data_IF_902415791804
#
_entry.id   IF_902415791804
#
_cell.length_a   1.000
_cell.length_b   1.000
_cell.length_c   1.000
_cell.angle_alpha   90.00
_cell.angle_beta   90.00
_cell.angle_gamma   90.00
#
_symmetry.space_group_name_H-M   'P 1'
#
loop_
_entity.id
_entity.type
_entity.pdbx_description
1 polymer ?
#
# COMPACT_ATOMS: atom_id res chain seq x y z
N UNK A 1 -3.42 -17.77 -2.54
CA UNK A 1 -4.10 -17.21 -1.28
C UNK A 1 -3.81 -15.84 -1.32
N UNK A 2 -4.87 -14.65 -1.07
CA UNK A 2 -4.59 -13.26 -1.18
C UNK A 2 -5.07 -12.99 0.37
N UNK A 3 -4.03 -11.92 0.65
CA UNK A 3 -4.24 -11.52 2.20
C UNK A 3 -5.09 -9.99 2.01
N UNK A 4 -5.73 -10.39 2.87
CA UNK A 4 -7.16 -8.80 3.08
C UNK A 4 -5.67 -7.87 3.50
N UNK A 5 -6.11 -6.22 3.06
CA UNK A 5 -5.60 -5.21 2.82
C UNK A 5 -5.63 -4.80 4.27
N UNK A 6 -6.35 -4.77 5.41
CA UNK A 6 -6.62 -4.68 7.02
C UNK A 6 -5.38 -5.41 7.54
N UNK A 7 -4.44 -6.77 6.95
CA UNK A 7 -3.22 -7.02 7.62
C UNK A 7 -1.95 -5.97 7.64
N UNK A 8 -2.34 -4.86 6.45
CA UNK A 8 -1.35 -3.50 6.86
C UNK A 8 -1.40 -2.75 7.54
N UNK A 9 -2.50 -2.95 8.79
CA UNK A 9 -2.78 -2.11 10.08
C UNK A 9 -2.20 -3.00 10.95
N UNK A 10 -1.50 -4.02 10.95
CA UNK A 10 -0.90 -4.71 11.79
C UNK A 10 0.96 -4.13 11.77
N UNK A 11 1.06 -3.39 10.39
CA UNK A 11 2.65 -2.94 9.77
C UNK A 11 1.94 -1.25 9.60
N UNK A 12 1.17 -0.66 10.43
CA UNK A 12 1.62 1.02 11.14
C UNK A 12 0.15 1.94 10.20
N UNK A 13 -0.45 0.75 9.11
CA UNK A 13 -1.80 1.78 8.25
C UNK A 13 -2.46 1.75 9.28
N UNK A 14 -3.20 2.63 8.86
CA UNK A 14 -4.67 3.27 9.73
C UNK A 14 -5.87 2.70 8.84
N UNK A 15 -7.28 2.61 9.17
CA UNK A 15 -8.29 2.32 8.41
C UNK A 15 -8.12 3.96 7.59
N UNK A 16 -8.53 4.93 8.09
CA UNK A 16 -8.40 6.02 7.34
C UNK A 16 -6.90 6.36 6.11
N UNK A 17 -6.01 5.63 6.36
CA UNK A 17 -4.69 5.57 5.45
C UNK A 17 -4.93 4.32 4.16
N UNK A 18 -5.75 3.32 4.71
CA UNK A 18 -5.74 2.34 3.59
C UNK A 18 -7.15 2.67 3.26
N UNK A 19 -7.73 3.68 3.18
CA UNK A 19 -9.73 4.47 2.41
C UNK A 19 -9.26 4.33 1.01
N UNK A 20 -8.28 5.05 0.92
CA UNK A 20 -8.16 5.36 -0.89
C UNK A 20 -7.73 4.38 -1.73
N UNK A 21 -6.78 3.28 -0.82
CA UNK A 21 -6.36 2.08 -1.50
C UNK A 21 -7.64 1.12 -1.85
N UNK A 22 -8.90 0.86 -0.84
CA UNK A 22 -10.30 0.15 -0.98
C UNK A 22 -11.27 1.07 -1.82
N UNK A 23 -11.25 1.96 -1.77
CA UNK A 23 -11.89 3.09 -2.58
C UNK A 23 -11.85 3.02 -3.99
N UNK A 24 -10.16 2.84 -4.30
CA UNK A 24 -9.52 2.33 -5.81
C UNK A 24 -9.44 0.73 -5.97
N UNK A 25 -10.34 -0.06 -5.10
CA UNK A 25 -10.39 -1.42 -5.70
C UNK A 25 -9.30 -2.36 -4.50
N UNK A 26 -8.47 -2.03 -4.19
CA UNK A 26 -7.51 -2.54 -4.10
C UNK A 26 -7.37 -3.10 -2.50
N UNK A 27 -7.84 -4.31 -2.69
CA UNK A 27 -8.62 -4.69 -1.15
C UNK A 27 -8.22 -5.94 -0.62
N UNK A 28 -6.80 -6.10 -1.31
CA UNK A 28 -5.60 -7.09 -0.21
C UNK A 28 -4.14 -6.49 -0.37
N UNK A 29 -3.21 -7.29 0.10
CA UNK A 29 -2.09 -6.40 0.31
C UNK A 29 -1.15 -6.89 -0.59
N UNK A 30 -1.05 -8.01 -2.00
CA UNK A 30 -0.56 -8.11 -2.86
C UNK A 30 -0.84 -7.14 -4.06
N UNK A 31 -2.58 -6.37 -3.50
CA UNK A 31 -2.74 -5.55 -4.87
C UNK A 31 -1.92 -4.36 -4.54
N UNK A 32 -2.14 -3.90 -2.98
CA UNK A 32 -1.17 -2.66 -2.65
C UNK A 32 0.50 -2.85 -3.06
N UNK A 33 0.97 -3.89 -2.64
CA UNK A 33 1.89 -4.00 -3.00
C UNK A 33 2.93 -4.14 -4.23
N UNK A 34 1.70 -4.60 -5.08
CA UNK A 34 2.04 -4.23 -6.16
C UNK A 34 2.25 -2.97 -7.11
N UNK A 35 1.42 -1.52 -6.50
CA UNK A 35 1.13 -0.76 -6.41
C UNK A 35 2.28 0.42 -6.16
N UNK A 36 2.95 0.19 -4.96
CA UNK A 36 4.27 0.16 -4.34
C UNK A 36 5.57 -0.23 -5.26
N UNK A 37 5.92 -1.42 -5.69
CA UNK A 37 6.90 -1.58 -7.04
C UNK A 37 6.54 -1.04 -7.73
N UNK A 38 5.37 -0.71 -8.64
CA UNK A 38 4.68 -0.14 -9.88
C UNK A 38 5.74 1.43 -9.21
N UNK A 39 4.97 2.31 -8.03
CA UNK A 39 5.57 3.73 -8.24
C UNK A 39 7.03 3.87 -7.50
N UNK A 40 7.75 2.19 -7.52
CA UNK A 40 9.53 2.78 -7.08
C UNK A 40 9.93 2.27 -8.74
N UNK A 41 9.99 1.82 -9.31
CA UNK A 41 9.72 1.92 -10.58
C UNK A 41 10.04 3.08 -11.41
N UNK A 42 8.61 3.14 -11.02
CA UNK A 42 8.30 4.91 -12.07
C UNK A 42 7.56 5.77 -10.95
N UNK A 43 7.86 7.08 -10.22
CA UNK A 43 7.45 7.46 -9.40
C UNK A 43 6.89 8.06 -10.22
N UNK A 44 6.59 8.83 -11.14
CA UNK A 44 6.67 9.83 -11.75
C UNK A 44 5.35 9.59 -12.39
N UNK A 45 3.97 10.36 -11.57
CA UNK A 45 2.47 9.45 -12.41
C UNK A 45 2.09 7.93 -12.06
N UNK A 46 2.60 7.32 -11.56
CA UNK A 46 2.58 5.68 -10.94
C UNK A 46 0.60 5.77 -10.40
N UNK A 47 0.62 4.80 -10.63
CA UNK A 47 -0.93 4.94 -10.45
C UNK A 47 -1.20 5.08 -8.92
N UNK A 48 -0.36 4.67 -7.95
CA UNK A 48 -0.50 4.64 -6.28
C UNK A 48 -0.51 6.56 -6.05
N UNK A 49 0.51 7.49 -6.36
CA UNK A 49 0.61 9.04 -6.91
C UNK A 49 -1.03 9.50 -7.30
N UNK A 50 -1.67 8.85 -8.23
CA UNK A 50 -2.27 9.09 -8.42
C UNK A 50 -4.15 8.84 -7.90
N UNK A 51 -3.74 8.42 -6.80
CA UNK A 51 -4.70 8.05 -5.92
C UNK A 51 -5.39 9.22 -5.59
N UNK A 52 -6.85 9.98 -5.37
CA UNK A 52 -6.74 10.78 -4.39
C UNK A 52 -6.75 11.09 -2.95
N UNK A 53 -5.86 11.44 -2.39
CA UNK A 53 -5.73 12.07 -1.01
C UNK A 53 -4.40 10.58 -0.91
N UNK A 54 -3.09 10.17 -1.89
CA UNK A 54 -2.00 9.75 -1.65
C UNK A 54 -0.84 10.79 -2.06
N UNK A 55 -0.81 11.53 -0.87
CA UNK A 55 0.08 12.62 -0.97
C UNK A 55 1.74 11.93 -0.29
N UNK A 56 3.03 12.37 -0.60
CA UNK A 56 3.86 12.29 -0.49
C UNK A 56 4.29 11.63 0.80
N UNK A 57 3.80 12.17 2.14
CA UNK A 57 3.95 11.42 3.57
C UNK A 57 2.67 10.16 3.15
N UNK A 58 1.80 9.98 2.68
CA UNK A 58 0.82 8.94 2.76
C UNK A 58 2.13 7.56 1.84
N UNK A 59 2.42 8.07 0.39
CA UNK A 59 3.04 7.10 -0.27
C UNK A 59 3.61 6.46 0.51
N UNK A 60 4.81 7.29 1.62
CA UNK A 60 6.14 6.54 2.54
C UNK A 60 5.32 5.84 3.06
N UNK A 61 4.33 5.67 3.75
CA UNK A 61 3.63 5.16 4.65
C UNK A 61 3.25 3.82 4.34
N UNK A 62 2.72 4.04 3.28
CA UNK A 62 2.13 2.68 2.89
C UNK A 62 3.35 1.65 2.14
N UNK A 63 4.26 2.80 1.57
CA UNK A 63 5.61 1.57 0.88
C UNK A 63 6.46 0.83 2.10
N UNK A 64 6.49 1.62 4.03
CA UNK A 64 6.62 1.07 5.12
C UNK A 64 6.02 -0.11 4.97
N UNK A 65 5.32 -0.01 5.51
CA UNK A 65 3.68 -1.09 5.71
C UNK A 65 4.16 -2.51 5.02
N UNK A 66 4.48 -2.13 3.54
CA UNK A 66 4.20 -3.41 2.85
C UNK A 66 6.11 -3.58 2.84
N UNK A 67 6.71 -2.96 3.17
CA UNK A 67 7.88 -3.91 3.70
C UNK A 67 7.79 -4.74 4.54
N UNK A 68 7.33 -3.80 6.02
CA UNK A 68 7.37 -4.67 6.81
C UNK A 68 6.53 -6.10 6.87
N UNK A 69 5.12 -6.13 6.30
CA UNK A 69 4.66 -6.71 5.79
C UNK A 69 5.42 -7.97 5.29
N UNK A 70 6.45 -7.78 4.14
CA UNK A 70 6.79 -8.79 3.32
C UNK A 70 8.09 -9.39 4.15
N UNK A 71 8.53 -8.60 5.42
CA UNK A 71 9.65 -8.93 6.19
C UNK A 71 8.73 -9.98 6.90
N UNK A 72 8.29 -9.87 7.95
CA UNK A 72 7.41 -10.88 8.44
C UNK A 72 6.92 -12.05 7.91
N UNK A 73 6.27 -12.03 6.61
CA UNK A 73 5.84 -13.47 5.80
C UNK A 73 7.12 -14.10 5.39
N UNK A 74 8.22 -13.76 5.63
CA UNK A 74 9.48 -14.45 4.85
C UNK A 74 9.56 -15.48 6.28
N UNK A 75 9.20 -15.40 7.36
CA UNK A 75 9.63 -16.42 8.75
C UNK A 75 9.12 -17.67 8.63
#
# INVERSE_FOLDING_TARGET
MTTPITVLHEHGLTFHQTGPLRAAGRETAEAVAKLVDEHRAAPDGSTLSQLSGMGPRRLALVADAVDAWRAGGRS
#
